data_IF_065375467661
#
_entry.id   IF_065375467661
#
_cell.length_a   1.000
_cell.length_b   1.000
_cell.length_c   1.000
_cell.angle_alpha   90.00
_cell.angle_beta   90.00
_cell.angle_gamma   90.00
#
_symmetry.space_group_name_H-M   'P 1'
#
loop_
_entity.id
_entity.type
_entity.pdbx_description
1 polymer ?
#
# COMPACT_ATOMS: atom_id res chain seq x y z
N UNK A 1 11.93 16.07 -18.94
CA UNK A 1 11.47 17.16 -19.13
C UNK A 1 12.19 18.35 -19.82
N UNK A 2 13.52 17.85 -19.79
CA UNK A 2 14.59 18.48 -20.57
C UNK A 2 14.48 19.11 -22.07
N UNK A 3 13.96 18.19 -23.21
CA UNK A 3 13.42 18.54 -24.26
C UNK A 3 12.25 19.83 -24.16
N UNK A 4 11.61 19.67 -23.40
CA UNK A 4 10.28 20.56 -23.36
C UNK A 4 11.19 21.92 -22.55
N UNK A 5 12.14 22.65 -22.55
CA UNK A 5 12.77 23.68 -21.70
C UNK A 5 12.50 24.74 -22.44
N UNK A 6 11.44 25.68 -22.10
CA UNK A 6 10.71 26.83 -22.65
C UNK A 6 9.38 26.80 -23.52
N UNK A 7 9.32 25.34 -23.56
CA UNK A 7 7.61 25.15 -24.11
C UNK A 7 6.96 25.25 -23.09
N UNK A 8 5.56 25.25 -23.81
CA UNK A 8 3.96 25.38 -22.79
C UNK A 8 3.59 24.07 -22.64
N UNK A 9 2.83 23.89 -21.37
CA UNK A 9 2.43 22.65 -21.16
C UNK A 9 1.72 22.30 -22.01
N UNK A 10 0.59 23.38 -22.85
CA UNK A 10 -0.25 23.28 -23.78
C UNK A 10 0.74 22.23 -25.13
N UNK A 11 1.87 22.19 -25.36
CA UNK A 11 2.92 21.75 -26.58
C UNK A 11 3.16 20.57 -25.79
N UNK A 12 3.50 20.25 -24.61
CA UNK A 12 4.08 18.88 -23.77
C UNK A 12 2.86 18.15 -23.99
N UNK A 13 1.14 18.42 -23.89
CA UNK A 13 0.11 17.73 -23.73
C UNK A 13 -0.06 17.33 -25.40
N UNK A 14 0.46 17.54 -26.43
CA UNK A 14 -0.36 17.41 -27.73
C UNK A 14 0.99 16.36 -27.91
N UNK A 15 2.05 16.22 -27.45
CA UNK A 15 2.49 14.80 -27.47
C UNK A 15 2.41 13.89 -26.58
N UNK A 16 1.84 13.83 -25.43
CA UNK A 16 1.29 12.96 -24.56
C UNK A 16 0.53 13.35 -23.82
N UNK A 17 -1.06 12.93 -24.88
CA UNK A 17 -2.15 13.97 -24.49
C UNK A 17 -3.17 12.92 -23.35
N UNK A 18 -2.56 11.42 -23.05
CA UNK A 18 -2.64 10.89 -22.05
C UNK A 18 -2.00 10.90 -20.57
N UNK A 19 -2.70 10.96 -19.69
CA UNK A 19 -1.18 11.51 -18.26
C UNK A 19 -1.14 9.55 -18.19
N UNK A 20 -1.38 8.46 -18.70
CA UNK A 20 -0.63 7.47 -18.82
C UNK A 20 0.67 6.97 -19.18
N UNK A 21 0.57 7.89 -20.39
CA UNK A 21 1.75 7.71 -21.16
C UNK A 21 3.27 8.39 -20.67
N UNK A 22 2.54 9.16 -19.44
CA UNK A 22 3.78 9.94 -18.77
C UNK A 22 4.68 9.06 -17.92
N UNK A 23 4.38 7.55 -17.65
CA UNK A 23 5.06 6.91 -16.72
C UNK A 23 5.97 5.89 -17.53
N UNK A 24 5.83 5.45 -18.29
CA UNK A 24 6.58 4.54 -19.45
C UNK A 24 7.16 5.30 -21.02
N UNK A 25 6.52 6.43 -21.46
CA UNK A 25 6.78 7.33 -22.92
C UNK A 25 7.73 8.41 -22.14
N UNK A 26 9.02 8.62 -22.90
CA UNK A 26 10.01 10.02 -22.69
C UNK A 26 10.73 9.53 -24.34
N UNK A 27 10.82 11.39 -24.15
CA UNK A 27 11.92 11.19 -25.64
C UNK A 27 13.28 11.22 -25.07
N UNK A 28 14.04 11.31 -25.73
CA UNK A 28 15.93 11.11 -25.38
C UNK A 28 16.24 11.86 -24.55
N UNK A 29 16.98 11.31 -23.34
CA UNK A 29 17.33 12.36 -22.34
C UNK A 29 16.22 13.33 -21.15
N UNK A 30 14.96 13.08 -21.45
CA UNK A 30 13.90 13.39 -20.35
C UNK A 30 13.54 11.94 -19.50
N UNK A 31 13.08 12.69 -18.31
CA UNK A 31 12.59 11.76 -17.54
C UNK A 31 11.45 11.37 -17.51
N UNK A 32 10.67 9.85 -17.49
CA UNK A 32 9.46 9.88 -17.38
C UNK A 32 9.12 9.74 -15.98
N UNK A 33 7.55 9.67 -16.01
CA UNK A 33 6.90 9.66 -14.29
C UNK A 33 7.98 8.44 -13.09
N UNK A 34 8.01 7.50 -13.97
CA UNK A 34 8.25 6.02 -13.45
C UNK A 34 10.00 6.65 -12.80
N UNK A 35 10.96 7.10 -13.77
CA UNK A 35 12.33 7.62 -13.50
C UNK A 35 12.06 8.84 -12.38
N UNK A 36 11.39 9.55 -12.28
CA UNK A 36 11.12 10.68 -11.41
C UNK A 36 10.68 10.10 -10.00
N UNK A 37 9.39 8.77 -10.40
CA UNK A 37 9.14 8.61 -8.34
C UNK A 37 10.31 7.70 -8.32
N UNK A 38 11.19 6.89 -8.98
CA UNK A 38 11.73 5.89 -8.43
C UNK A 38 13.43 7.02 -7.77
N UNK A 39 13.63 8.37 -8.68
CA UNK A 39 14.52 8.64 -7.78
C UNK A 39 13.92 9.52 -6.14
N UNK A 40 12.93 9.64 -6.44
CA UNK A 40 11.95 10.13 -5.18
C UNK A 40 11.94 9.18 -4.27
N UNK A 41 11.72 8.17 -4.61
CA UNK A 41 11.55 6.67 -3.13
C UNK A 41 13.25 6.58 -3.12
N UNK A 42 14.07 6.08 -4.02
CA UNK A 42 15.84 6.14 -3.28
C UNK A 42 15.34 7.33 -2.51
N UNK A 43 15.73 8.60 -2.63
CA UNK A 43 15.76 9.64 -1.56
C UNK A 43 15.05 9.40 -0.40
N UNK A 44 13.60 9.37 -0.10
CA UNK A 44 12.94 9.16 0.72
C UNK A 44 13.18 7.41 1.70
N UNK A 45 13.74 6.52 1.38
CA UNK A 45 14.35 5.94 1.80
C UNK A 45 15.60 5.96 2.47
N UNK A 46 15.89 6.49 1.58
CA UNK A 46 18.02 6.66 2.11
C UNK A 46 17.75 8.13 3.58
N UNK A 47 16.82 9.19 3.27
CA UNK A 47 16.75 10.25 4.34
C UNK A 47 16.46 8.95 5.90
N UNK A 48 14.88 8.54 5.25
CA UNK A 48 14.41 7.36 6.77
C UNK A 48 15.52 7.13 7.10
N UNK A 49 16.67 6.05 6.51
CA UNK A 49 17.61 5.17 7.36
C UNK A 49 18.51 6.13 8.09
N UNK A 50 19.03 7.19 7.42
CA UNK A 50 20.09 8.17 7.60
C UNK A 50 19.64 9.11 8.93
N UNK A 51 18.78 9.64 9.05
CA UNK A 51 18.00 10.39 10.16
C UNK A 51 17.28 9.90 10.87
N UNK A 52 17.28 10.01 12.32
CA UNK A 52 16.10 9.39 13.57
C UNK A 52 15.95 10.85 14.34
N UNK A 53 14.56 10.59 14.59
CA UNK A 53 14.13 12.25 15.54
C UNK A 53 14.42 13.35 14.35
N UNK A 54 14.41 13.59 13.94
CA UNK A 54 14.67 14.77 13.21
C UNK A 54 13.49 15.51 11.95
N UNK A 55 13.12 16.56 12.31
CA UNK A 55 12.15 17.32 11.27
C UNK A 55 12.66 17.73 9.87
N UNK A 56 12.95 17.06 8.88
CA UNK A 56 13.40 17.45 7.41
C UNK A 56 12.72 18.02 6.62
N UNK A 57 12.68 19.15 6.16
CA UNK A 57 12.04 20.13 5.38
C UNK A 57 12.67 19.76 4.19
N UNK A 58 11.35 19.33 2.78
CA UNK A 58 11.75 18.98 1.83
C UNK A 58 10.64 19.78 0.59
N UNK A 59 12.12 20.71 0.00
CA UNK A 59 11.51 21.53 -0.71
C UNK A 59 11.55 21.03 -2.66
N UNK A 60 10.30 21.14 -3.05
CA UNK A 60 9.89 20.18 -4.27
C UNK A 60 8.70 21.20 -5.07
N UNK A 61 8.83 20.44 -6.31
CA UNK A 61 7.50 21.22 -7.37
C UNK A 61 6.64 20.62 -7.69
N UNK A 62 5.50 20.16 -8.54
CA UNK A 62 4.95 19.77 -9.44
C UNK A 62 4.99 18.14 -9.42
N UNK A 63 5.50 17.34 -10.45
CA UNK A 63 5.49 15.75 -10.71
C UNK A 63 6.28 15.30 -9.12
N UNK A 64 7.18 15.83 -8.85
CA UNK A 64 7.63 15.16 -7.73
C UNK A 64 7.09 15.78 -6.29
N UNK A 65 6.47 16.18 -6.27
CA UNK A 65 5.40 16.67 -4.98
C UNK A 65 4.31 15.21 -4.52
N UNK A 66 3.69 15.24 -5.63
CA UNK A 66 2.53 14.21 -5.78
C UNK A 66 3.20 13.00 -5.61
N UNK A 67 4.35 12.35 -6.42
CA UNK A 67 5.34 11.37 -6.51
C UNK A 67 5.55 10.39 -5.12
N UNK A 68 6.04 11.84 -4.37
CA UNK A 68 6.51 11.28 -2.86
C UNK A 68 5.34 10.49 -2.11
N UNK A 69 3.74 11.27 -2.21
CA UNK A 69 3.04 10.23 -1.38
C UNK A 69 2.82 9.72 -2.01
N UNK A 70 2.87 8.67 -3.99
CA UNK A 70 2.50 7.68 -4.34
C UNK A 70 3.61 7.00 -3.58
N UNK A 71 4.80 7.16 -3.55
CA UNK A 71 6.19 6.27 -2.87
C UNK A 71 5.71 5.79 -1.66
N UNK A 72 5.07 6.94 -0.67
CA UNK A 72 5.31 6.83 0.99
C UNK A 72 3.44 5.94 1.24
N UNK A 73 2.70 6.12 0.08
CA UNK A 73 1.72 5.01 -0.12
C UNK A 73 1.60 3.85 -0.80
N UNK A 74 2.96 3.48 -0.99
CA UNK A 74 3.70 2.09 -1.91
C UNK A 74 2.53 1.82 -3.39
N UNK A 75 2.20 2.77 -3.77
CA UNK A 75 0.93 3.21 -4.86
C UNK A 75 1.80 2.31 -6.17
N UNK A 76 0.77 1.38 -6.69
CA UNK A 76 1.42 0.93 -8.38
C UNK A 76 0.97 1.91 -9.17
N UNK A 77 1.18 1.85 -10.69
CA UNK A 77 1.11 2.98 -11.59
C UNK A 77 -0.36 3.28 -11.80
N UNK A 78 -1.40 2.36 -11.43
CA UNK A 78 -2.94 2.67 -11.37
C UNK A 78 -2.94 3.69 -10.68
N UNK A 79 -2.60 3.07 -9.16
CA UNK A 79 -3.21 3.58 -7.74
C UNK A 79 -2.57 4.94 -7.76
N UNK A 80 -1.66 5.34 -8.51
CA UNK A 80 -1.09 6.65 -8.46
C UNK A 80 -1.95 7.28 -9.64
N UNK A 81 -2.14 7.05 -10.81
CA UNK A 81 -3.14 7.18 -11.75
C UNK A 81 -4.63 8.22 -11.17
N UNK A 82 -5.21 7.08 -10.21
CA UNK A 82 -6.18 7.11 -9.48
C UNK A 82 -6.02 8.15 -8.58
N UNK A 83 -5.01 8.25 -7.63
CA UNK A 83 -5.20 9.44 -6.59
C UNK A 83 -4.84 10.56 -7.34
N UNK A 84 -4.03 10.68 -8.28
CA UNK A 84 -3.90 12.31 -9.42
C UNK A 84 -5.43 12.76 -9.92
N UNK A 85 -5.83 11.59 -10.19
CA UNK A 85 -7.18 11.76 -11.15
C UNK A 85 -8.35 12.26 -10.07
N UNK A 86 -8.36 11.59 -8.86
CA UNK A 86 -9.25 12.14 -7.92
C UNK A 86 -8.78 13.27 -7.10
N UNK A 87 -8.97 13.90 -7.93
CA UNK A 87 -8.65 15.72 -7.04
C UNK A 87 -9.57 15.88 -6.15
N UNK A 88 -10.94 14.93 -5.45
CA UNK A 88 -11.99 15.54 -4.07
C UNK A 88 -10.57 14.78 -3.04
N UNK A 89 -10.49 13.81 -3.59
CA UNK A 89 -9.29 13.08 -2.43
C UNK A 89 -8.17 13.28 -2.57
N UNK A 90 -7.27 13.73 -3.46
CA UNK A 90 -6.22 14.19 -3.53
C UNK A 90 -5.70 15.68 -3.73
N UNK A 91 -5.21 16.22 -2.52
CA UNK A 91 -5.07 17.90 -2.35
C UNK A 91 -3.84 18.04 -2.88
N UNK A 92 -3.95 19.12 -4.18
CA UNK A 92 -3.39 19.67 -5.03
C UNK A 92 -2.47 20.85 -4.89
N UNK A 93 -0.97 20.87 -4.46
CA UNK A 93 -0.55 21.42 -3.47
C UNK A 93 -0.64 22.99 -4.30
N UNK A 94 -0.49 23.81 -3.12
CA UNK A 94 -0.69 25.05 -3.40
C UNK A 94 0.67 25.79 -3.31
N UNK A 95 1.50 26.82 -4.02
CA UNK A 95 2.18 27.45 -3.90
C UNK A 95 2.92 27.87 -2.79
N UNK A 96 4.07 27.45 -2.03
CA UNK A 96 4.56 27.96 -0.78
C UNK A 96 3.22 26.58 0.50
N UNK A 97 2.67 25.95 -0.19
CA UNK A 97 2.57 24.99 0.96
C UNK A 97 2.90 24.20 1.89
N UNK A 98 2.54 23.82 2.91
CA UNK A 98 4.20 23.20 3.92
C UNK A 98 2.45 22.22 3.88
N UNK A 99 2.83 20.61 3.89
CA UNK A 99 2.07 19.35 4.06
C UNK A 99 3.25 18.67 4.71
N UNK A 100 2.51 18.00 5.65
CA UNK A 100 2.98 16.69 6.52
C UNK A 100 3.18 15.08 6.18
N UNK A 101 4.43 14.67 5.94
CA UNK A 101 4.80 13.81 5.04
C UNK A 101 4.73 12.03 5.98
N UNK A 102 4.03 11.76 6.78
CA UNK A 102 3.86 10.80 7.84
C UNK A 102 4.56 9.81 7.52
N UNK A 103 5.74 9.72 6.33
CA UNK A 103 6.57 8.57 5.86
C UNK A 103 6.55 7.26 7.14
N UNK A 104 6.20 6.09 6.67
CA UNK A 104 7.28 4.96 6.80
C UNK A 104 7.59 4.14 5.94
N UNK A 105 8.73 3.70 6.05
CA UNK A 105 8.89 2.57 4.90
C UNK A 105 8.26 1.34 5.16
N UNK A 106 8.19 0.78 3.52
CA UNK A 106 7.56 -0.30 3.34
C UNK A 106 8.35 -0.75 2.83
N UNK A 107 7.86 -2.61 2.78
CA UNK A 107 8.63 -3.15 1.75
C UNK A 107 7.94 -3.18 -0.02
N UNK A 108 8.97 -2.50 -0.82
CA UNK A 108 8.67 -2.23 -1.72
C UNK A 108 9.47 -3.01 -2.87
N UNK A 109 9.12 -3.03 -4.26
CA UNK A 109 10.13 -3.54 -5.10
C UNK A 109 10.51 -2.35 -6.05
N UNK A 110 11.26 -2.65 -7.08
CA UNK A 110 12.27 -1.79 -7.53
C UNK A 110 11.71 -0.39 -7.76
N UNK A 111 10.13 -0.44 -8.51
CA UNK A 111 9.80 0.59 -8.95
C UNK A 111 8.84 1.48 -7.75
N UNK A 112 9.34 1.71 -6.38
CA UNK A 112 9.01 1.79 -4.98
C UNK A 112 7.23 1.10 -4.89
N UNK A 113 6.84 0.59 -5.09
CA UNK A 113 5.74 -0.12 -4.78
C UNK A 113 5.73 -1.07 -4.29
N UNK A 114 4.29 -0.90 -3.57
CA UNK A 114 4.23 -1.78 -2.11
C UNK A 114 4.11 -3.85 -2.39
N UNK A 115 5.08 -4.24 -2.21
CA UNK A 115 5.77 -5.56 -2.28
C UNK A 115 5.94 -6.52 -1.23
N UNK A 116 4.94 -7.12 -0.47
CA UNK A 116 5.21 -8.07 0.72
C UNK A 116 5.72 -9.06 0.39
N UNK A 117 6.05 -9.58 -1.09
CA UNK A 117 6.98 -10.72 -1.15
C UNK A 117 8.26 -10.72 -0.88
N UNK A 118 8.70 -11.97 -0.57
CA UNK A 118 10.50 -12.00 -0.94
C UNK A 118 11.14 -11.62 -2.10
N UNK A 119 12.05 -11.57 -2.24
CA UNK A 119 13.05 -10.77 -1.00
C UNK A 119 12.47 -9.55 -0.25
N UNK A 120 11.30 -8.51 -0.64
CA UNK A 120 11.51 -7.39 -0.61
C UNK A 120 10.97 -7.10 1.39
N UNK A 121 10.52 -8.01 1.54
CA UNK A 121 9.60 -8.43 2.93
C UNK A 121 10.76 -8.34 3.75
N UNK A 122 11.72 -9.34 3.05
CA UNK A 122 13.38 -9.29 4.19
C UNK A 122 13.98 -8.17 4.58
N UNK A 123 14.03 -6.90 4.06
CA UNK A 123 14.89 -5.70 4.50
C UNK A 123 14.01 -5.09 5.51
N UNK A 124 12.69 -5.66 5.94
CA UNK A 124 12.09 -4.72 6.92
C UNK A 124 12.26 -5.59 8.42
N UNK A 125 12.53 -4.58 9.24
CA UNK A 125 12.50 -5.28 10.83
C UNK A 125 11.12 -4.51 11.39
N UNK A 126 10.28 -5.58 11.56
CA UNK A 126 9.35 -5.28 12.12
C UNK A 126 9.47 -5.80 13.50
N UNK A 127 8.47 -4.71 14.40
CA UNK A 127 8.88 -4.79 15.90
C UNK A 127 7.04 -4.54 16.36
N UNK A 128 7.38 -5.49 17.81
CA UNK A 128 5.98 -5.35 18.50
C UNK A 128 5.33 -3.97 19.16
N UNK A 129 4.47 -4.52 19.84
CA UNK A 129 3.45 -2.96 20.62
C UNK A 129 4.79 -2.62 21.61
N UNK A 130 5.79 -2.67 22.18
CA UNK A 130 6.53 -2.27 22.76
C UNK A 130 8.34 -1.92 22.34
N UNK A 131 8.24 -1.76 20.95
CA UNK A 131 9.29 -1.80 19.58
C UNK A 131 10.28 -2.54 19.87
N UNK A 132 10.02 -3.97 20.20
CA UNK A 132 11.16 -4.85 20.35
C UNK A 132 11.09 -5.71 18.93
N UNK A 133 12.15 -6.01 18.49
CA UNK A 133 12.41 -6.35 16.69
C UNK A 133 11.82 -7.90 17.07
N UNK A 134 11.16 -7.87 16.34
CA UNK A 134 10.24 -9.50 16.05
C UNK A 134 11.31 -10.23 14.72
N UNK A 135 11.46 -11.36 15.12
CA UNK A 135 12.15 -12.77 14.23
C UNK A 135 11.24 -13.56 13.45
N UNK A 136 11.98 -13.36 12.58
CA UNK A 136 10.32 -13.91 11.65
C UNK A 136 10.55 -15.42 11.77
N UNK A 137 9.33 -16.29 11.92
CA UNK A 137 9.26 -17.66 12.27
C UNK A 137 9.97 -18.55 10.94
N UNK A 138 10.28 -19.72 10.68
CA UNK A 138 10.69 -20.28 9.31
C UNK A 138 9.81 -20.94 8.71
N UNK A 139 8.84 -20.98 9.60
CA UNK A 139 7.52 -21.67 9.57
C UNK A 139 6.80 -21.20 8.02
N UNK A 140 5.83 -21.68 7.28
CA UNK A 140 4.95 -21.37 6.32
C UNK A 140 3.49 -21.82 6.45
N UNK A 141 2.92 -20.60 6.62
CA UNK A 141 1.45 -21.30 6.75
C UNK A 141 1.04 -22.11 5.02
N UNK A 142 0.44 -23.31 5.85
CA UNK A 142 0.25 -23.83 4.44
C UNK A 142 -1.03 -23.33 3.81
N UNK A 143 -1.36 -23.96 2.50
CA UNK A 143 -2.43 -23.36 1.86
C UNK A 143 -4.01 -23.45 2.48
N UNK A 144 -4.15 -24.90 3.30
CA UNK A 144 -5.35 -25.27 4.00
C UNK A 144 -5.56 -23.95 5.14
N UNK A 145 -4.44 -23.42 5.40
CA UNK A 145 -4.61 -22.19 6.81
C UNK A 145 -5.36 -20.96 5.40
N UNK A 146 -4.93 -20.73 4.42
CA UNK A 146 -5.62 -19.67 3.70
C UNK A 146 -6.83 -19.88 3.40
N UNK A 147 -7.07 -20.96 3.27
CA UNK A 147 -8.84 -21.55 2.77
C UNK A 147 -9.51 -21.38 3.75
N UNK A 148 -8.59 -22.03 5.30
CA UNK A 148 -9.62 -21.81 6.18
C UNK A 148 -10.07 -20.41 7.03
N UNK A 149 -8.57 -19.52 6.43
CA UNK A 149 -8.81 -18.14 6.83
C UNK A 149 -9.50 -17.19 6.11
N UNK A 150 -10.64 -17.71 4.78
CA UNK A 150 -10.97 -17.04 3.89
C UNK A 150 -12.70 -15.88 4.46
N UNK A 151 -13.47 -16.94 4.96
CA UNK A 151 -14.24 -16.21 6.01
C UNK A 151 -14.21 -14.45 6.59
N UNK A 152 -12.88 -15.14 6.70
CA UNK A 152 -12.36 -13.53 7.41
C UNK A 152 -11.53 -12.53 7.01
N UNK A 153 -10.35 -13.30 6.25
CA UNK A 153 -9.65 -12.41 5.01
C UNK A 153 -10.33 -11.86 3.80
N UNK A 154 -11.58 -12.26 3.68
CA UNK A 154 -12.28 -11.36 2.38
C UNK A 154 -13.16 -10.52 2.59
N UNK A 155 -13.00 -10.47 4.45
CA UNK A 155 -13.47 -8.52 4.68
C UNK A 155 -12.69 -7.56 5.04
N UNK A 156 -11.21 -7.98 4.86
CA UNK A 156 -10.28 -7.13 5.82
C UNK A 156 -10.24 -5.81 5.19
N UNK A 157 -10.21 -5.71 4.29
CA UNK A 157 -10.32 -4.28 3.19
C UNK A 157 -11.73 -3.59 3.45
N UNK A 158 -12.78 -3.98 4.01
CA UNK A 158 -13.72 -3.44 4.56
C UNK A 158 -14.05 -2.43 5.74
N UNK A 159 -12.67 -2.64 6.74
CA UNK A 159 -12.24 -1.81 7.78
C UNK A 159 -13.18 -0.45 7.79
N UNK A 160 -13.79 -0.04 8.75
CA UNK A 160 -14.29 1.62 8.24
C UNK A 160 -13.37 2.83 9.17
N UNK A 161 -12.99 3.64 8.38
CA UNK A 161 -12.41 4.63 9.46
C UNK A 161 -13.76 5.89 10.06
N UNK A 162 -13.14 5.26 11.08
CA UNK A 162 -14.23 6.84 11.94
C UNK A 162 -14.00 8.10 11.85
N UNK A 163 -15.03 8.35 11.16
CA UNK A 163 -15.27 9.54 11.50
C UNK A 163 -14.01 11.06 12.39
N UNK A 164 -14.73 10.40 13.65
CA UNK A 164 -14.22 11.47 14.56
C UNK A 164 -12.18 11.53 14.73
N UNK A 165 -12.47 9.99 14.89
CA UNK A 165 -11.34 9.56 15.87
C UNK A 165 -10.32 9.71 14.44
N UNK A 166 -10.42 9.26 13.44
CA UNK A 166 -9.39 9.11 12.06
C UNK A 166 -8.99 7.68 12.22
N UNK A 167 -9.12 7.06 12.78
CA UNK A 167 -8.76 5.67 13.06
C UNK A 167 -9.42 4.56 12.27
N UNK A 168 -8.49 3.41 11.47
CA UNK A 168 -9.70 2.17 11.39
C UNK A 168 -10.00 1.49 12.24
N UNK A 169 -11.23 1.16 11.72
CA UNK A 169 -12.11 0.18 12.40
C UNK A 169 -10.91 -1.38 12.88
N UNK A 170 -11.34 -1.45 14.59
CA UNK A 170 -10.53 -2.46 14.70
C UNK A 170 -10.86 -4.09 14.33
N UNK A 171 -9.76 -5.01 13.83
CA UNK A 171 -10.46 -6.04 13.22
C UNK A 171 -11.01 -6.76 14.52
N UNK A 172 -11.45 -6.62 15.48
CA UNK A 172 -11.88 -7.52 16.30
C UNK A 172 -13.81 -6.58 15.85
N UNK A 173 -14.11 -5.17 15.79
CA UNK A 173 -15.16 -5.06 15.57
C UNK A 173 -15.84 -5.43 14.01
N UNK A 174 -14.52 -4.92 13.13
CA UNK A 174 -15.14 -5.99 12.09
C UNK A 174 -15.54 -7.03 11.69
N UNK A 175 -14.93 -7.76 12.87
CA UNK A 175 -15.19 -9.33 12.74
C UNK A 175 -16.42 -9.84 13.92
N UNK A 176 -16.83 -8.89 14.54
CA UNK A 176 -18.46 -8.98 15.29
C UNK A 176 -19.58 -8.58 13.80
N UNK A 177 -19.05 -7.79 13.21
CA UNK A 177 -20.07 -7.49 12.10
C UNK A 177 -20.04 -8.87 10.93
N UNK A 178 -18.75 -9.21 10.61
CA UNK A 178 -18.66 -10.43 9.97
C UNK A 178 -19.61 -11.82 10.02
N UNK A 179 -19.97 -12.17 8.75
CA UNK A 179 -21.05 -12.82 8.55
C UNK A 179 -20.30 -14.61 8.87
N UNK A 180 -19.81 -14.77 9.85
CA UNK A 180 -19.51 -16.00 10.18
C UNK A 180 -20.37 -16.44 11.83
N UNK A 181 -20.41 -17.87 11.67
CA UNK A 181 -20.05 -18.96 11.14
C UNK A 181 -21.31 -19.09 9.60
N UNK A 182 -21.14 -19.40 8.74
CA UNK A 182 -22.30 -19.88 7.97
C UNK A 182 -23.34 -20.45 8.28
N UNK A 183 -24.50 -20.01 7.49
CA UNK A 183 -25.57 -21.07 7.97
C UNK A 183 -25.47 -22.41 7.30
N UNK A 184 -24.72 -22.33 6.45
CA UNK A 184 -24.95 -23.44 5.03
C UNK A 184 -23.31 -23.51 4.90
N UNK A 185 -22.90 -24.63 4.40
CA UNK A 185 -21.52 -24.69 3.34
C UNK A 185 -21.57 -26.06 3.07
N UNK A 186 -21.66 -26.88 1.76
CA UNK A 186 -21.71 -28.10 1.20
C UNK A 186 -20.37 -28.69 0.28
N UNK A 187 -19.92 -29.60 0.75
CA UNK A 187 -18.64 -29.88 -0.17
C UNK A 187 -18.40 -31.23 -0.17
N UNK A 188 -17.60 -32.29 -0.93
CA UNK A 188 -17.78 -33.98 -0.70
C UNK A 188 -16.98 -33.87 0.68
N UNK A 189 -17.35 -35.47 1.49
CA UNK A 189 -17.31 -35.74 2.49
C UNK A 189 -15.79 -35.28 2.86
N UNK A 190 -14.74 -35.61 1.74
CA UNK A 190 -13.39 -36.03 1.89
C UNK A 190 -13.13 -34.41 2.97
N UNK A 191 -14.40 -33.41 2.48
CA UNK A 191 -13.44 -31.78 3.08
C UNK A 191 -13.64 -32.00 4.44
N UNK A 192 -14.01 -33.12 4.87
CA UNK A 192 -14.19 -33.05 6.91
C UNK A 192 -12.70 -33.47 7.10
N UNK A 193 -11.94 -33.50 6.37
CA UNK A 193 -10.28 -33.56 6.86
C UNK A 193 -9.79 -32.74 5.67
N UNK A 194 -10.29 -31.19 5.11
CA UNK A 194 -9.84 -30.86 4.40
C UNK A 194 -10.12 -29.40 5.05
N UNK A 195 -10.93 -28.86 4.08
CA UNK A 195 -11.93 -27.53 3.91
C UNK A 195 -12.50 -27.16 5.49
N UNK A 196 -13.08 -27.82 5.89
CA UNK A 196 -14.36 -28.06 6.85
C UNK A 196 -13.37 -27.77 7.99
N UNK A 197 -12.15 -28.91 8.15
CA UNK A 197 -11.64 -28.91 9.46
C UNK A 197 -10.65 -27.37 9.50
N UNK A 198 -10.43 -26.89 8.52
CA UNK A 198 -9.45 -25.65 8.49
C UNK A 198 -10.49 -24.72 9.12
N UNK A 199 -11.76 -24.44 8.23
CA UNK A 199 -12.61 -23.33 8.73
C UNK A 199 -12.97 -23.28 10.38
N UNK A 200 -13.17 -24.44 10.50
CA UNK A 200 -13.40 -25.02 12.26
C UNK A 200 -12.42 -24.53 12.98
N UNK A 201 -10.59 -25.07 12.99
CA UNK A 201 -10.03 -24.45 13.15
C UNK A 201 -9.17 -23.02 13.30
N UNK A 202 -9.22 -21.96 12.27
CA UNK A 202 -9.54 -20.63 12.22
C UNK A 202 -10.72 -20.10 13.03
N UNK A 203 -11.51 -20.52 12.56
CA UNK A 203 -12.82 -20.45 13.55
C UNK A 203 -12.56 -20.28 15.18
N UNK A 204 -12.13 -21.20 15.77
CA UNK A 204 -11.40 -21.83 17.15
C UNK A 204 -10.74 -20.36 17.60
N UNK A 205 -9.80 -20.51 16.69
CA UNK A 205 -8.44 -19.68 16.85
C UNK A 205 -8.40 -18.14 17.19
N UNK A 206 -9.98 -17.59 15.99
CA UNK A 206 -10.30 -16.48 15.92
C UNK A 206 -11.66 -16.19 17.38
N UNK A 207 -11.56 -17.55 18.56
CA UNK A 207 -12.77 -17.37 18.93
C UNK A 207 -13.98 -17.04 18.87
N UNK A 208 -14.37 -17.80 17.69
CA UNK A 208 -15.34 -17.21 17.12
C UNK A 208 -16.17 -18.46 17.50
N UNK A 209 -17.39 -18.75 18.42
CA UNK A 209 -17.94 -19.91 18.49
C UNK A 209 -18.92 -19.98 17.12
N UNK A 210 -18.78 -21.63 16.68
CA UNK A 210 -19.92 -21.99 16.29
C UNK A 210 -21.71 -22.00 16.71
N UNK A 211 -22.53 -21.63 15.76
CA UNK A 211 -24.01 -21.94 16.26
C UNK A 211 -24.04 -22.82 16.91
#
# INVERSE_FOLDING_TARGET
IASYEGHTWGEFHKDFPKTEEFFDVKKDGDESYQDVKNRVGEFLYEIEEKYSNKNILILTHGAPAWLIFSVMEGKNQEGTLVMVRNLEQFHYFQNAEIQELPFVALSHNEKYEFDPHRPYIDKLQLVDENNLPMTRVKEVADVWFDSGAMPFAQYADERKLNADTKKLESFEDLWKRTPYPADFISEAIDQTRGWFYTLLSVGVLMERRTK
#
